data_IF_064445889111
#
_entry.id   IF_064445889111
#
_cell.length_a   1.000
_cell.length_b   1.000
_cell.length_c   1.000
_cell.angle_alpha   90.00
_cell.angle_beta   90.00
_cell.angle_gamma   90.00
#
_symmetry.space_group_name_H-M   'P 1'
#
loop_
_entity.id
_entity.type
_entity.pdbx_description
1 polymer ?
#
# COMPACT_ATOMS: atom_id res chain seq x y z
N UNK A 1 -26.61 -4.72 -14.99
CA UNK A 1 -24.98 -4.26 -14.87
C UNK A 1 -24.11 -4.02 -15.83
N UNK A 2 -24.16 -4.46 -16.77
CA UNK A 2 -23.08 -4.66 -17.99
C UNK A 2 -23.97 -4.79 -19.44
N UNK A 3 -23.58 -4.26 -20.47
CA UNK A 3 -24.06 -5.00 -21.55
C UNK A 3 -23.02 -5.36 -22.71
N UNK A 4 -23.57 -6.54 -23.12
CA UNK A 4 -22.97 -7.28 -23.80
C UNK A 4 -21.19 -6.60 -24.72
N UNK A 5 -21.88 -5.50 -25.15
CA UNK A 5 -20.10 -4.66 -25.42
C UNK A 5 -19.21 -4.44 -24.80
N UNK A 6 -19.81 -4.11 -23.06
CA UNK A 6 -18.89 -4.04 -21.94
C UNK A 6 -18.34 -5.56 -21.97
N UNK A 7 -19.22 -6.39 -21.93
CA UNK A 7 -18.05 -7.71 -21.14
C UNK A 7 -17.12 -8.31 -22.80
N UNK A 8 -16.92 -7.97 -23.67
CA UNK A 8 -15.98 -7.88 -25.12
C UNK A 8 -14.78 -6.96 -24.93
N UNK A 9 -15.08 -5.82 -23.75
CA UNK A 9 -13.65 -4.74 -23.72
C UNK A 9 -13.12 -6.04 -22.51
N UNK A 10 -11.74 -5.58 -22.38
CA UNK A 10 -11.32 -6.11 -20.93
C UNK A 10 -11.74 -5.76 -20.17
N UNK A 11 -11.49 -7.12 -19.31
CA UNK A 11 -12.14 -6.98 -18.34
C UNK A 11 -11.15 -6.92 -16.69
N UNK A 12 -10.94 -5.24 -16.34
CA UNK A 12 -9.96 -4.83 -14.92
C UNK A 12 -10.68 -5.11 -13.84
N UNK A 13 -10.00 -5.99 -13.41
CA UNK A 13 -10.55 -5.64 -11.39
C UNK A 13 -9.78 -4.82 -11.11
N UNK A 14 -10.95 -3.80 -9.99
CA UNK A 14 -10.10 -2.74 -9.44
C UNK A 14 -10.51 -3.76 -8.00
N UNK A 15 -9.63 -4.19 -7.18
CA UNK A 15 -9.26 -4.55 -6.06
C UNK A 15 -8.96 -3.36 -5.01
N UNK A 16 -10.11 -3.31 -4.33
CA UNK A 16 -10.19 -2.48 -3.38
C UNK A 16 -9.84 -2.59 -2.09
N UNK A 17 -9.10 -2.20 -1.27
CA UNK A 17 -8.92 -2.34 0.60
C UNK A 17 -9.31 -1.34 1.08
N UNK A 18 -10.16 -0.44 0.17
CA UNK A 18 -11.13 0.27 1.19
C UNK A 18 -12.29 -0.02 2.42
N UNK A 19 -11.68 0.67 3.68
CA UNK A 19 -12.90 0.32 4.72
C UNK A 19 -13.10 1.46 5.29
N UNK A 20 -14.34 2.06 6.33
CA UNK A 20 -14.41 2.80 7.55
C UNK A 20 -13.55 2.92 8.48
N UNK A 21 -13.28 1.76 8.42
CA UNK A 21 -12.77 1.65 10.33
C UNK A 21 -11.23 2.20 10.21
N UNK A 22 -10.22 2.46 9.47
CA UNK A 22 -8.73 2.71 9.49
C UNK A 22 -8.87 4.12 8.44
N UNK A 23 -8.47 5.09 8.85
CA UNK A 23 -8.43 6.49 8.12
C UNK A 23 -7.67 6.44 7.13
N UNK A 24 -6.49 5.48 7.33
CA UNK A 24 -5.81 5.25 6.09
C UNK A 24 -6.36 4.55 4.77
N UNK A 25 -7.71 4.26 4.82
CA UNK A 25 -8.23 3.81 3.45
C UNK A 25 -9.66 4.20 3.51
N UNK A 26 -10.04 5.26 4.48
CA UNK A 26 -11.57 6.12 3.62
C UNK A 26 -11.64 6.79 2.87
N UNK A 27 -10.78 6.98 1.84
CA UNK A 27 -10.66 7.61 0.75
C UNK A 27 -10.72 6.84 -0.30
N UNK A 28 -10.19 5.75 -0.41
CA UNK A 28 -9.89 4.69 -1.26
C UNK A 28 -10.74 4.48 -2.36
N UNK A 29 -11.95 4.63 -1.70
CA UNK A 29 -13.60 4.59 -2.45
C UNK A 29 -13.59 5.47 -3.72
N UNK A 30 -12.77 6.68 -3.53
CA UNK A 30 -12.77 7.97 -4.52
C UNK A 30 -12.03 7.56 -5.17
N UNK A 31 -10.43 7.40 -4.65
CA UNK A 31 -9.80 7.08 -5.61
C UNK A 31 -10.08 6.07 -6.70
N UNK A 32 -10.97 4.90 -6.76
CA UNK A 32 -11.18 3.54 -7.17
C UNK A 32 -12.01 4.67 -8.34
N UNK A 33 -12.76 5.04 -8.29
CA UNK A 33 -13.85 6.08 -9.11
C UNK A 33 -13.02 6.48 -10.06
N UNK A 34 -12.06 7.29 -9.90
CA UNK A 34 -11.11 7.69 -10.36
C UNK A 34 -10.28 6.28 -11.81
N UNK A 35 -9.86 5.69 -11.50
CA UNK A 35 -9.16 4.82 -11.70
C UNK A 35 -9.92 3.66 -12.73
N UNK A 36 -11.39 3.87 -12.21
CA UNK A 36 -12.65 3.01 -13.40
C UNK A 36 -12.62 4.13 -14.46
N UNK A 37 -12.59 5.35 -14.14
CA UNK A 37 -13.02 6.40 -15.27
C UNK A 37 -11.70 6.07 -16.38
N UNK A 38 -10.18 6.28 -15.86
CA UNK A 38 -8.90 5.66 -16.26
C UNK A 38 -8.98 4.53 -17.21
N UNK A 39 -9.94 3.25 -16.54
CA UNK A 39 -10.12 2.15 -17.14
C UNK A 39 -11.14 2.74 -18.63
N UNK A 40 -11.78 2.96 -18.22
CA UNK A 40 -13.33 3.37 -19.43
C UNK A 40 -13.03 4.17 -20.23
N UNK A 41 -11.89 5.67 -20.07
CA UNK A 41 -11.49 6.19 -21.27
C UNK A 41 -10.58 5.15 -21.90
N UNK A 42 -9.69 4.22 -21.40
CA UNK A 42 -8.97 3.35 -22.23
C UNK A 42 -9.35 2.47 -23.10
N UNK A 43 -10.77 2.21 -23.26
CA UNK A 43 -11.27 0.88 -23.39
C UNK A 43 -11.36 -0.13 -23.06
N UNK A 44 -11.30 -0.01 -21.14
CA UNK A 44 -11.00 -1.11 -20.38
C UNK A 44 -12.48 -1.46 -19.73
N UNK A 45 -13.44 -2.69 -19.43
CA UNK A 45 -14.46 -2.21 -18.30
C UNK A 45 -13.91 -2.84 -16.69
N UNK A 46 -14.20 -1.69 -16.10
CA UNK A 46 -13.67 -1.74 -14.67
C UNK A 46 -14.96 -3.18 -14.04
N UNK A 47 -14.50 -3.34 -12.85
CA UNK A 47 -15.13 -4.23 -12.07
C UNK A 47 -14.65 -4.06 -10.70
N UNK A 48 -15.42 -3.59 -9.32
CA UNK A 48 -14.84 -3.22 -8.23
C UNK A 48 -15.11 -4.60 -7.42
N UNK A 49 -14.33 -5.21 -6.61
CA UNK A 49 -14.46 -6.00 -5.44
C UNK A 49 -13.26 -5.58 -4.28
N UNK A 50 -13.84 -5.66 -3.35
CA UNK A 50 -13.21 -5.32 -1.56
C UNK A 50 -12.53 -6.53 -1.31
N UNK A 51 -11.24 -6.68 -0.46
CA UNK A 51 -10.55 -7.63 0.46
C UNK A 51 -10.37 -6.80 1.96
N UNK A 52 -10.43 -7.59 2.60
CA UNK A 52 -9.86 -7.22 4.12
C UNK A 52 -9.20 -5.99 3.88
N UNK A 53 -9.39 -5.49 5.02
CA UNK A 53 -7.52 -4.61 5.28
C UNK A 53 -7.57 -4.12 7.00
N UNK A 54 -6.84 -4.78 7.45
CA UNK A 54 -6.35 -5.04 9.09
C UNK A 54 -5.23 -3.41 8.91
N UNK A 55 -5.80 -2.30 10.18
CA UNK A 55 -4.69 -1.43 10.79
C UNK A 55 -3.86 -2.09 11.55
N UNK A 56 -2.13 -2.04 11.25
CA UNK A 56 -1.57 -2.20 12.04
C UNK A 56 -1.76 -1.60 13.87
N UNK A 57 -1.81 -0.50 13.25
CA UNK A 57 -1.60 0.76 14.77
C UNK A 57 -2.99 0.82 15.66
N UNK A 58 -4.46 -0.09 15.07
CA UNK A 58 -5.47 -0.24 16.00
C UNK A 58 -5.07 -1.49 16.50
N UNK A 59 -4.90 -2.51 15.77
CA UNK A 59 -4.64 -3.85 16.17
C UNK A 59 -4.10 -3.76 17.41
N UNK A 60 -2.74 -3.15 17.34
CA UNK A 60 -1.62 -3.28 18.37
C UNK A 60 -2.35 -2.73 20.21
N UNK A 61 -3.52 -1.92 19.96
CA UNK A 61 -3.97 -1.11 21.14
C UNK A 61 -4.37 -2.12 22.11
N UNK A 62 -5.35 -3.17 21.50
CA UNK A 62 -6.08 -4.27 21.93
C UNK A 62 -5.40 -6.08 22.41
N UNK A 63 -4.45 -6.03 22.37
CA UNK A 63 -3.44 -7.41 22.38
C UNK A 63 -3.62 -8.13 20.86
N UNK A 64 -4.76 -7.75 20.16
CA UNK A 64 -4.87 -8.40 18.63
C UNK A 64 -3.74 -8.34 17.61
N UNK A 65 -2.58 -8.12 17.75
CA UNK A 65 -1.28 -7.66 17.00
C UNK A 65 -1.37 -9.33 16.38
N UNK A 66 -1.82 -10.19 16.67
CA UNK A 66 -1.03 -11.69 16.32
C UNK A 66 -1.95 -12.02 14.94
N UNK A 67 -3.22 -11.06 14.94
CA UNK A 67 -4.35 -11.33 13.79
C UNK A 67 -3.93 -10.63 12.25
N UNK A 68 -2.70 -9.79 12.37
CA UNK A 68 -2.18 -8.51 11.53
C UNK A 68 -1.32 -8.92 10.71
N UNK A 69 -0.31 -10.11 10.55
CA UNK A 69 0.65 -10.59 10.19
C UNK A 69 -0.38 -12.07 9.09
N UNK A 70 -1.20 -12.63 10.03
CA UNK A 70 -1.97 -13.39 9.06
C UNK A 70 -2.73 -13.07 8.28
N UNK A 71 -3.34 -11.69 8.13
CA UNK A 71 -4.35 -11.20 7.18
C UNK A 71 -3.45 -11.19 5.71
N UNK A 72 -2.36 -10.73 5.73
CA UNK A 72 -1.82 -11.08 4.27
C UNK A 72 -1.96 -12.44 3.62
N UNK A 73 -1.76 -13.00 3.87
CA UNK A 73 -2.02 -14.50 3.83
C UNK A 73 -3.50 -14.37 3.12
N UNK A 74 -4.83 -14.10 4.01
CA UNK A 74 -5.94 -14.01 3.66
C UNK A 74 -6.35 -12.85 2.51
N UNK A 75 -5.59 -11.82 2.82
CA UNK A 75 -5.79 -10.84 1.19
C UNK A 75 -5.32 -11.86 0.36
N UNK A 76 -4.10 -12.11 0.07
CA UNK A 76 -3.66 -13.20 -1.18
C UNK A 76 -4.32 -13.92 -1.77
N UNK A 77 -4.98 -14.74 -0.34
CA UNK A 77 -5.53 -15.97 -1.15
C UNK A 77 -7.33 -15.66 -1.42
N UNK A 78 -7.53 -14.67 -1.00
CA UNK A 78 -9.32 -13.77 -1.16
C UNK A 78 -9.46 -13.02 -2.74
N UNK A 79 -8.15 -12.61 -2.91
CA UNK A 79 -7.91 -11.73 -4.33
C UNK A 79 -7.50 -13.02 -5.56
N UNK A 80 -6.88 -13.90 -4.83
CA UNK A 80 -6.56 -14.90 -5.77
C UNK A 80 -7.12 -15.88 -6.20
N UNK A 81 -8.48 -16.20 -5.40
CA UNK A 81 -9.74 -16.87 -5.68
C UNK A 81 -10.81 -15.95 -6.43
N UNK A 82 -11.17 -15.03 -6.22
CA UNK A 82 -12.05 -13.88 -6.95
C UNK A 82 -11.08 -13.82 -8.52
N UNK A 83 -9.80 -13.31 -8.14
CA UNK A 83 -9.47 -13.23 -9.67
C UNK A 83 -9.07 -14.34 -10.87
N UNK A 84 -9.02 -15.34 -10.06
CA UNK A 84 -9.58 -16.49 -11.09
C UNK A 84 -10.59 -17.02 -11.01
N UNK A 85 -11.98 -16.52 -10.38
CA UNK A 85 -13.11 -17.57 -10.98
C UNK A 85 -13.34 -16.63 -11.71
N UNK A 86 -13.06 -15.20 -11.70
CA UNK A 86 -13.91 -14.45 -13.14
C UNK A 86 -13.30 -14.20 -14.00
N UNK A 87 -12.03 -14.64 -14.62
CA UNK A 87 -11.28 -14.91 -15.79
C UNK A 87 -11.52 -13.48 -15.94
N UNK A 88 -10.88 -12.24 -14.78
CA UNK A 88 -10.15 -10.88 -15.27
C UNK A 88 -9.04 -10.80 -15.94
N UNK A 89 -8.51 -10.44 -16.88
CA UNK A 89 -7.75 -9.72 -18.21
C UNK A 89 -6.76 -8.84 -17.45
N UNK A 90 -6.71 -7.98 -16.47
CA UNK A 90 -5.92 -7.09 -15.56
C UNK A 90 -6.56 -6.51 -14.23
N UNK A 91 -5.39 -6.17 -13.30
CA UNK A 91 -5.93 -5.70 -11.89
C UNK A 91 -5.66 -4.47 -11.54
N UNK A 92 -5.83 -4.10 -10.99
CA UNK A 92 -5.41 -2.76 -10.12
C UNK A 92 -5.45 -2.92 -8.67
N UNK A 93 -4.01 -2.86 -8.05
CA UNK A 93 -4.23 -3.02 -6.39
C UNK A 93 -4.15 -1.62 -5.84
N UNK A 94 -5.54 -0.77 -5.34
CA UNK A 94 -6.06 -0.04 -4.60
C UNK A 94 -5.53 -0.24 -3.64
N UNK A 95 -4.30 -0.11 -2.51
CA UNK A 95 -4.12 -0.34 -1.36
C UNK A 95 -3.20 0.38 -0.44
N UNK A 96 -3.49 0.61 0.78
CA UNK A 96 -2.87 1.45 1.94
C UNK A 96 -2.43 0.56 3.15
N UNK A 97 -1.61 0.82 4.15
CA UNK A 97 -1.73 0.75 5.42
C UNK A 97 -0.27 -0.54 5.01
N UNK A 98 0.20 -1.56 6.19
CA UNK A 98 1.19 -2.33 6.41
C UNK A 98 1.07 -3.51 5.63
N UNK A 99 0.59 -4.71 6.35
CA UNK A 99 0.38 -6.25 5.68
C UNK A 99 -0.27 -6.17 4.14
N UNK A 100 -1.21 -5.03 3.98
CA UNK A 100 -2.16 -5.25 2.54
C UNK A 100 -1.40 -5.12 1.30
N UNK A 101 -0.65 -3.95 1.14
CA UNK A 101 0.60 -4.44 0.37
C UNK A 101 1.42 -5.24 -0.21
N UNK A 102 1.58 -5.90 0.75
CA UNK A 102 2.98 -6.88 0.41
C UNK A 102 1.61 -8.69 0.35
N UNK A 103 0.32 -8.77 1.03
CA UNK A 103 -0.93 -9.35 1.00
C UNK A 103 -1.09 -9.07 -0.95
N UNK A 104 -1.14 -7.77 -1.61
CA UNK A 104 -1.65 -7.80 -2.73
C UNK A 104 -0.14 -7.95 -3.97
N UNK A 105 0.73 -8.00 -3.62
CA UNK A 105 2.11 -8.39 -4.04
C UNK A 105 2.51 -10.24 -4.03
N UNK A 106 1.86 -10.80 -2.94
CA UNK A 106 1.45 -12.36 -3.19
C UNK A 106 0.63 -12.72 -4.42
N UNK A 107 -0.35 -12.04 -3.97
CA UNK A 107 -1.72 -12.15 -5.25
C UNK A 107 -1.30 -12.46 -6.41
N UNK A 108 -0.29 -11.30 -6.58
CA UNK A 108 -0.39 -10.56 -8.36
C UNK A 108 0.83 -11.61 -8.82
N UNK A 109 1.73 -12.24 -7.88
CA UNK A 109 2.48 -13.17 -8.48
C UNK A 109 1.55 -14.54 -8.83
N UNK A 110 0.98 -15.01 -7.60
CA UNK A 110 -0.31 -16.11 -7.91
C UNK A 110 -1.48 -16.26 -8.59
N UNK A 111 -1.74 -14.77 -9.62
CA UNK A 111 -2.23 -14.73 -10.03
C UNK A 111 -1.83 -14.69 -11.61
N UNK A 112 -0.76 -14.15 -11.86
CA UNK A 112 0.08 -14.09 -12.63
C UNK A 112 -0.47 -13.27 -14.06
N UNK A 113 -1.32 -12.35 -13.99
CA UNK A 113 -1.87 -11.34 -14.89
C UNK A 113 -1.27 -9.78 -14.92
N UNK A 114 -1.94 -8.94 -16.05
CA UNK A 114 -1.41 -7.67 -16.20
C UNK A 114 -1.96 -6.74 -14.78
N UNK A 115 -0.70 -6.26 -13.63
CA UNK A 115 -1.22 -5.94 -12.37
C UNK A 115 -0.07 -4.31 -12.49
N UNK A 116 -0.91 -3.32 -11.91
CA UNK A 116 -0.39 -2.30 -11.52
C UNK A 116 -1.22 -2.11 -10.38
N UNK A 117 -0.13 -1.30 -9.46
CA UNK A 117 -0.66 -0.86 -8.14
C UNK A 117 -1.12 0.41 -7.81
N UNK A 118 -2.30 1.04 -7.16
CA UNK A 118 -2.34 2.56 -6.41
C UNK A 118 -1.90 2.38 -5.00
N UNK A 119 -1.23 3.06 -4.82
CA UNK A 119 -1.35 3.63 -3.50
C UNK A 119 -2.00 4.70 -2.80
N UNK A 120 -2.70 4.80 -1.68
CA UNK A 120 -3.62 5.56 -1.13
C UNK A 120 -2.79 6.63 -0.76
N UNK A 121 -1.63 6.99 -0.51
CA UNK A 121 -0.59 8.16 -0.46
C UNK A 121 -0.69 8.53 1.29
N UNK A 122 0.40 9.26 1.63
CA UNK A 122 0.93 9.61 2.47
C UNK A 122 -0.38 10.82 3.66
N UNK A 123 -0.57 10.54 4.62
CA UNK A 123 -1.63 11.15 5.78
C UNK A 123 -0.41 12.72 5.70
N UNK A 124 -1.33 13.45 5.98
CA UNK A 124 -0.06 14.83 6.33
C UNK A 124 0.02 14.82 7.68
N UNK A 125 1.24 15.55 7.90
CA UNK A 125 1.89 15.60 9.61
C UNK A 125 0.55 16.72 10.14
N UNK A 126 0.62 16.49 11.38
CA UNK A 126 -0.29 17.76 12.01
C UNK A 126 0.76 18.46 12.31
N UNK A 127 0.21 19.70 12.52
CA UNK A 127 0.99 21.34 12.89
C UNK A 127 -0.11 21.90 13.49
N UNK A 128 0.33 22.04 14.95
CA UNK A 128 -0.48 22.77 15.61
C UNK A 128 -0.34 24.45 15.87
N UNK A 129 -1.38 24.94 15.45
CA UNK A 129 -1.58 26.16 14.60
C UNK A 129 -1.20 27.14 15.76
N UNK A 130 -2.13 27.03 16.99
CA UNK A 130 -2.61 27.31 18.39
C UNK A 130 -2.26 25.99 19.14
N UNK A 131 -2.80 27.07 20.90
CA UNK A 131 -2.74 25.83 21.60
C UNK A 131 -1.14 25.60 22.56
N UNK A 132 -1.55 24.74 23.59
CA UNK A 132 0.15 24.57 24.07
C UNK A 132 0.61 23.99 23.00
N UNK A 133 0.70 23.13 21.87
CA UNK A 133 1.69 22.49 21.14
C UNK A 133 1.78 23.50 20.13
N UNK A 134 1.66 24.66 19.79
CA UNK A 134 1.82 25.40 19.05
C UNK A 134 2.65 25.98 18.11
N UNK A 135 3.34 25.44 16.81
CA UNK A 135 4.49 25.75 16.23
C UNK A 135 4.97 24.04 16.35
N UNK A 136 4.09 22.96 16.86
CA UNK A 136 4.94 21.66 16.75
C UNK A 136 4.30 20.46 15.96
N UNK A 137 5.61 20.01 14.95
CA UNK A 137 4.54 19.20 14.33
C UNK A 137 4.41 17.50 14.94
N UNK A 138 3.46 17.06 14.76
CA UNK A 138 3.57 15.42 15.05
C UNK A 138 3.21 14.43 13.75
N UNK A 139 3.59 13.08 13.69
CA UNK A 139 3.67 12.30 12.92
C UNK A 139 2.92 11.20 13.80
N UNK A 140 2.60 9.79 13.04
CA UNK A 140 2.06 8.77 13.78
C UNK A 140 2.93 8.08 15.07
N UNK A 141 4.04 8.19 14.76
CA UNK A 141 5.19 7.29 15.09
C UNK A 141 5.08 8.31 16.90
N UNK A 142 4.55 9.80 16.68
CA UNK A 142 5.09 10.38 17.92
C UNK A 142 3.81 10.44 18.99
N UNK A 143 2.89 9.80 18.69
CA UNK A 143 2.08 9.53 19.70
C UNK A 143 2.35 8.34 20.29
N UNK A 144 3.25 7.42 19.85
CA UNK A 144 3.82 6.34 20.98
C UNK A 144 5.06 7.12 21.62
N UNK A 145 5.76 7.81 21.28
CA UNK A 145 6.57 8.55 22.14
C UNK A 145 5.98 9.46 22.75
N UNK A 146 4.76 9.69 23.06
CA UNK A 146 4.10 10.69 23.62
C UNK A 146 3.65 10.07 25.03
N UNK A 147 2.85 8.66 24.50
CA UNK A 147 2.76 7.65 25.93
C UNK A 147 3.91 7.83 26.48
N UNK A 148 5.21 7.31 25.86
CA UNK A 148 6.01 7.32 26.90
C UNK A 148 6.73 8.33 27.58
N UNK A 149 6.48 9.90 26.96
CA UNK A 149 7.19 11.32 28.34
C UNK A 149 5.80 10.77 28.76
N UNK A 150 4.20 10.86 28.98
CA UNK A 150 3.51 11.10 29.31
C UNK A 150 3.78 9.76 30.90
N UNK A 151 3.75 8.77 30.47
CA UNK A 151 4.36 7.98 31.41
C UNK A 151 5.65 8.45 32.03
N UNK A 152 6.67 9.28 31.59
CA UNK A 152 8.01 9.98 32.73
C UNK A 152 7.24 10.56 33.42
N UNK A 153 5.83 11.41 33.06
CA UNK A 153 5.74 12.92 33.83
C UNK A 153 6.11 14.14 33.18
N UNK A 154 6.59 13.92 31.74
CA UNK A 154 7.50 15.14 31.04
C UNK A 154 6.43 16.02 29.94
N UNK A 155 4.83 15.76 29.85
CA UNK A 155 3.86 15.93 29.60
C UNK A 155 2.61 15.39 30.15
N UNK A 156 1.74 16.64 30.11
CA UNK A 156 0.46 16.63 30.98
C UNK A 156 -0.82 15.64 30.18
N UNK A 157 -1.68 14.77 30.89
CA UNK A 157 -2.71 14.63 30.49
C UNK A 157 -3.42 14.93 29.28
N UNK A 158 -3.98 16.51 29.53
CA UNK A 158 -3.63 17.36 27.97
C UNK A 158 -3.20 17.60 27.10
N UNK A 159 -1.81 17.69 27.29
CA UNK A 159 -0.85 17.41 25.81
C UNK A 159 -0.91 16.05 25.25
N UNK A 160 -1.03 14.77 26.24
CA UNK A 160 -1.05 13.47 25.63
C UNK A 160 -2.27 13.04 24.64
N UNK A 161 -3.39 13.96 25.53
CA UNK A 161 -5.14 13.81 24.71
C UNK A 161 -4.99 14.92 23.48
N UNK A 162 -4.27 16.21 23.53
CA UNK A 162 -4.29 16.63 22.57
C UNK A 162 -3.21 15.38 21.39
N UNK A 163 -1.80 15.35 21.47
CA UNK A 163 -1.57 14.81 20.43
C UNK A 163 -2.09 13.70 19.89
N UNK A 164 -3.11 12.64 20.91
CA UNK A 164 -3.56 11.05 20.50
C UNK A 164 -5.06 11.50 19.71
N UNK A 165 -5.76 12.80 19.82
CA UNK A 165 -6.51 12.78 19.39
C UNK A 165 -6.22 14.10 17.51
N UNK A 166 -5.55 14.71 17.74
CA UNK A 166 -4.93 15.39 16.48
C UNK A 166 -4.05 14.68 15.53
N UNK A 167 -3.06 14.16 15.73
CA UNK A 167 -2.13 13.72 15.14
C UNK A 167 -2.67 12.86 13.55
N UNK A 168 -3.81 11.95 13.66
CA UNK A 168 -4.44 11.19 12.27
C UNK A 168 -5.43 12.88 11.73
N UNK A 169 -4.75 13.45 11.44
CA UNK A 169 -5.63 14.32 10.90
C UNK A 169 -6.09 14.24 9.55
N UNK A 170 -5.68 13.74 9.18
CA UNK A 170 -6.20 13.37 7.15
C UNK A 170 -6.44 11.98 7.25
N UNK A 171 -6.96 11.59 5.44
CA UNK A 171 -6.64 10.20 5.26
C UNK A 171 -5.08 10.01 5.04
N UNK A 172 -4.93 8.80 4.82
CA UNK A 172 -3.89 8.15 4.15
C UNK A 172 -2.60 7.13 4.68
N UNK A 173 -1.81 6.42 4.31
CA UNK A 173 -1.01 5.58 5.12
C UNK A 173 -0.03 6.49 6.12
N UNK A 174 0.59 6.22 7.18
CA UNK A 174 0.92 6.51 8.61
C UNK A 174 2.24 6.98 8.01
N UNK A 175 2.60 8.60 8.01
CA UNK A 175 3.31 9.55 7.66
C UNK A 175 4.84 9.71 8.03
N UNK A 176 5.18 8.19 8.43
CA UNK A 176 6.84 7.80 8.94
C UNK A 176 7.38 7.15 8.22
N UNK A 177 8.52 6.38 8.19
CA UNK A 177 9.09 5.51 7.04
C UNK A 177 8.85 4.03 7.72
N UNK A 178 7.21 3.29 8.16
CA UNK A 178 6.87 2.53 8.17
C UNK A 178 6.75 1.47 7.53
N UNK A 179 6.26 0.18 7.74
CA UNK A 179 6.81 -0.66 6.80
C UNK A 179 5.38 -0.21 4.98
N UNK A 180 3.95 0.24 5.72
CA UNK A 180 3.15 0.53 4.77
C UNK A 180 3.86 1.76 3.53
N UNK A 181 4.65 2.76 3.64
CA UNK A 181 5.44 3.78 2.77
C UNK A 181 6.64 2.83 2.34
N UNK A 182 7.28 1.86 3.89
CA UNK A 182 8.47 1.15 2.76
C UNK A 182 8.07 0.25 1.37
N UNK A 183 7.01 -0.97 1.79
CA UNK A 183 6.50 -1.45 0.47
C UNK A 183 5.82 -0.82 -0.44
N UNK A 184 5.38 0.16 -0.21
CA UNK A 184 4.97 1.43 -1.26
C UNK A 184 6.18 1.64 -2.30
N UNK A 185 7.12 2.12 -1.66
CA UNK A 185 8.74 2.27 -2.55
C UNK A 185 9.21 1.19 -3.15
N UNK A 186 9.35 0.27 -2.31
CA UNK A 186 9.10 -1.37 -2.90
C UNK A 186 8.63 -1.12 -4.43
N UNK A 187 6.97 -1.31 -4.04
CA UNK A 187 6.17 -1.87 -5.59
C UNK A 187 6.81 -0.71 -6.31
N UNK A 188 6.67 0.52 -6.32
CA UNK A 188 7.16 1.36 -7.28
C UNK A 188 8.73 1.32 -7.79
N UNK A 189 9.95 0.46 -6.83
CA UNK A 189 11.26 0.31 -7.49
C UNK A 189 10.83 -0.90 -8.41
N UNK A 190 10.47 -1.89 -7.87
CA UNK A 190 9.99 -3.17 -9.17
C UNK A 190 9.08 -2.38 -10.36
N UNK A 191 8.67 -1.47 -10.42
CA UNK A 191 8.05 -1.32 -11.47
C UNK A 191 6.39 -1.25 -11.40
N UNK A 192 6.02 -1.82 -10.51
CA UNK A 192 4.32 -2.18 -10.38
C UNK A 192 3.60 -1.28 -9.89
N UNK A 193 4.04 0.20 -9.79
CA UNK A 193 3.41 1.42 -9.77
C UNK A 193 3.68 2.36 -11.09
N UNK A 194 3.27 3.42 -11.18
CA UNK A 194 3.73 4.57 -12.12
C UNK A 194 4.52 5.36 -10.41
N UNK A 195 5.54 5.84 -11.48
CA UNK A 195 6.40 7.43 -10.92
C UNK A 195 5.48 7.71 -9.80
N UNK A 196 6.47 8.36 -8.75
CA UNK A 196 5.68 9.11 -7.54
C UNK A 196 4.68 8.33 -7.06
N UNK A 197 4.20 7.41 -6.98
CA UNK A 197 2.93 6.68 -6.74
C UNK A 197 3.15 6.64 -4.94
N UNK A 198 4.33 6.15 -4.80
CA UNK A 198 4.87 6.27 -3.51
C UNK A 198 4.77 7.21 -2.30
N UNK A 199 5.16 8.30 -2.78
CA UNK A 199 5.69 9.52 -2.39
C UNK A 199 4.36 10.39 -2.70
N UNK A 200 3.33 10.43 -3.37
CA UNK A 200 2.13 11.05 -3.74
C UNK A 200 1.63 11.55 -2.05
N UNK A 201 0.49 12.46 -1.70
CA UNK A 201 0.35 12.82 -0.81
C UNK A 201 -1.35 11.86 -1.06
N UNK A 202 -2.04 11.77 -0.17
CA UNK A 202 -2.84 10.99 -0.05
C UNK A 202 -4.51 11.60 -0.53
N UNK A 203 -4.23 13.24 -0.49
CA UNK A 203 -5.18 14.25 -0.70
C UNK A 203 -4.53 15.25 -1.95
N UNK A 204 -5.42 15.42 -3.01
CA UNK A 204 -4.95 16.38 -3.90
C UNK A 204 -5.03 16.18 -5.37
N UNK A 205 -5.19 17.28 -5.86
CA UNK A 205 -5.76 16.70 -7.61
C UNK A 205 -3.92 15.64 -8.33
N UNK A 206 -2.63 15.86 -7.51
CA UNK A 206 -1.91 14.53 -8.08
C UNK A 206 -2.29 13.13 -7.61
N UNK A 207 -2.87 13.18 -6.76
CA UNK A 207 -3.24 11.83 -6.50
C UNK A 207 -4.28 11.18 -7.14
N UNK A 208 -5.70 12.16 -7.11
CA UNK A 208 -6.44 11.83 -8.51
C UNK A 208 -6.05 11.85 -10.37
N UNK A 209 -5.31 12.51 -10.74
CA UNK A 209 -4.84 12.45 -11.72
C UNK A 209 -3.74 10.68 -11.78
N UNK A 210 -2.80 10.98 -10.89
CA UNK A 210 -2.50 9.17 -10.91
C UNK A 210 -3.85 8.26 -10.66
N UNK A 211 -4.46 8.37 -9.88
CA UNK A 211 -5.45 6.98 -9.95
C UNK A 211 -6.33 6.96 -11.40
N UNK A 212 -6.48 7.63 -12.14
CA UNK A 212 -7.12 7.64 -13.29
C UNK A 212 -6.25 7.30 -14.37
N UNK A 213 -4.42 7.81 -14.44
CA UNK A 213 -3.75 7.21 -15.28
C UNK A 213 -3.20 6.15 -14.88
N UNK A 214 -3.02 5.43 -13.42
CA UNK A 214 -3.38 4.37 -13.34
C UNK A 214 -4.08 3.11 -14.02
N UNK A 215 -5.24 3.75 -13.96
CA UNK A 215 -6.88 2.81 -14.83
C UNK A 215 -6.22 2.71 -16.10
N UNK A 216 -5.82 4.06 -16.97
CA UNK A 216 -5.41 3.78 -18.54
C UNK A 216 -4.41 2.93 -18.66
N UNK A 217 -3.46 3.06 -17.80
CA UNK A 217 -1.77 2.39 -17.56
C UNK A 217 -2.04 0.67 -17.80
N UNK A 218 -2.89 -0.01 -16.49
CA UNK A 218 -3.57 -1.07 -16.79
C UNK A 218 -4.12 -1.97 -18.03
N UNK A 219 -4.94 -1.42 -18.75
CA UNK A 219 -5.49 -1.41 -20.28
C UNK A 219 -3.93 -1.62 -20.90
N UNK A 220 -2.93 -0.55 -21.16
CA UNK A 220 -2.31 -0.68 -22.19
C UNK A 220 -1.13 -1.83 -21.57
N UNK A 221 -1.56 -2.23 -20.51
CA UNK A 221 -0.60 -3.46 -19.92
C UNK A 221 -1.30 -4.90 -20.64
N UNK A 222 -2.48 -4.86 -20.57
CA UNK A 222 -3.20 -6.14 -20.83
C UNK A 222 -3.10 -6.25 -22.50
N UNK A 223 -3.10 -5.03 -23.22
CA UNK A 223 -2.89 -5.32 -24.76
C UNK A 223 -1.26 -5.67 -24.76
N UNK A 224 -0.50 -4.54 -23.72
CA UNK A 224 1.06 -5.61 -24.28
C UNK A 224 1.35 -6.89 -23.70
N UNK A 225 0.33 -7.63 -22.94
CA UNK A 225 0.54 -8.55 -22.23
C UNK A 225 1.83 -9.22 -21.50
N UNK A 226 1.82 -7.76 -20.61
CA UNK A 226 2.80 -7.36 -19.49
C UNK A 226 2.40 -7.58 -18.38
N UNK A 227 2.80 -9.31 -17.93
CA UNK A 227 2.36 -9.71 -16.32
C UNK A 227 2.87 -9.17 -15.40
N UNK A 228 2.74 -9.16 -13.84
CA UNK A 228 2.98 -9.38 -12.69
C UNK A 228 4.76 -10.14 -12.95
N UNK A 229 4.88 -10.98 -13.13
CA UNK A 229 6.33 -11.97 -13.42
C UNK A 229 7.03 -11.72 -14.65
N UNK A 230 6.59 -10.60 -15.15
CA UNK A 230 7.40 -9.79 -16.25
C UNK A 230 8.07 -8.65 -15.50
N UNK A 231 7.59 -8.12 -14.35
CA UNK A 231 8.08 -7.55 -13.72
C UNK A 231 9.10 -7.81 -12.54
N UNK A 232 8.31 -8.75 -11.79
CA UNK A 232 8.52 -9.67 -10.70
C UNK A 232 9.37 -10.14 -10.81
N UNK A 233 10.84 -10.08 -10.69
CA UNK A 233 11.70 -10.68 -10.63
C UNK A 233 13.23 -11.08 -9.81
N UNK A 234 14.07 -12.10 -9.49
CA UNK A 234 15.38 -12.20 -8.56
C UNK A 234 15.71 -10.78 -8.45
N UNK A 235 16.35 -10.29 -9.61
CA UNK A 235 16.65 -9.30 -9.76
C UNK A 235 15.89 -8.05 -9.44
N UNK A 236 14.59 -7.48 -9.70
CA UNK A 236 14.16 -6.59 -9.47
C UNK A 236 13.47 -6.52 -7.95
N UNK A 237 13.42 -7.98 -7.39
CA UNK A 237 13.15 -8.14 -5.66
C UNK A 237 14.68 -7.73 -5.11
N UNK A 238 15.91 -8.02 -5.27
CA UNK A 238 17.27 -7.54 -5.07
C UNK A 238 17.43 -6.24 -5.38
N UNK A 239 17.21 -5.23 -6.48
CA UNK A 239 16.93 -4.09 -6.63
C UNK A 239 16.28 -3.44 -5.78
N UNK A 240 14.55 -3.75 -5.46
CA UNK A 240 13.89 -3.28 -4.43
C UNK A 240 14.36 -3.41 -2.86
N UNK A 241 15.21 -4.23 -2.69
CA UNK A 241 15.51 -4.40 -1.24
C UNK A 241 16.43 -3.27 -0.96
N UNK A 242 17.47 -3.09 -2.08
CA UNK A 242 18.32 -2.21 -2.19
C UNK A 242 17.85 -0.72 -2.32
N UNK A 243 16.90 -0.77 -3.08
CA UNK A 243 16.14 0.20 -2.60
C UNK A 243 15.79 0.98 -1.13
N UNK A 244 14.88 -0.07 -0.59
CA UNK A 244 14.45 0.17 0.72
C UNK A 244 15.44 -0.09 1.72
N UNK A 245 16.63 -0.41 1.89
CA UNK A 245 17.56 -0.55 2.55
C UNK A 245 18.29 1.32 2.85
N UNK A 246 18.64 1.53 1.41
CA UNK A 246 19.07 3.17 1.25
C UNK A 246 18.51 4.44 1.66
N UNK A 247 17.10 3.67 2.22
CA UNK A 247 16.10 5.07 3.08
C UNK A 247 15.87 4.65 4.51
N UNK A 248 16.40 3.99 4.76
CA UNK A 248 15.99 3.53 6.00
C UNK A 248 14.73 2.46 6.56
N UNK A 249 14.57 1.63 5.08
CA UNK A 249 13.13 1.04 5.14
C UNK A 249 13.13 0.33 6.36
N UNK A 250 11.47 0.33 6.85
CA UNK A 250 11.03 -1.10 7.78
C UNK A 250 11.73 -2.47 8.03
N UNK A 251 12.03 -2.95 8.84
CA UNK A 251 12.73 -4.55 8.70
C UNK A 251 11.98 -4.84 8.51
N UNK A 252 10.45 -5.11 8.50
CA UNK A 252 9.57 -5.96 7.94
C UNK A 252 9.64 -6.70 6.55
N UNK A 253 9.79 -5.58 5.93
CA UNK A 253 10.77 -6.05 4.57
C UNK A 253 11.11 -7.62 4.28
N UNK A 254 11.64 -7.57 4.74
CA UNK A 254 12.52 -8.52 5.42
C UNK A 254 11.64 -9.58 5.23
N UNK A 255 10.53 -10.23 5.98
CA UNK A 255 9.90 -10.96 6.28
C UNK A 255 8.46 -10.93 4.59
N UNK A 256 8.54 -9.83 4.28
CA UNK A 256 7.68 -9.56 2.65
C UNK A 256 8.55 -9.61 1.19
N UNK A 257 9.91 -9.61 1.69
CA UNK A 257 10.48 -9.69 0.25
C UNK A 257 11.09 -11.32 0.17
N UNK A 258 11.11 -11.88 1.30
CA UNK A 258 11.53 -13.37 1.70
C UNK A 258 10.33 -13.95 1.37
N UNK A 259 8.51 -13.95 1.75
CA UNK A 259 7.56 -14.10 1.04
C UNK A 259 7.83 -14.38 -0.47
N UNK A 260 7.45 -12.72 -1.06
CA UNK A 260 7.80 -12.83 -2.27
C UNK A 260 8.63 -13.59 -3.35
N UNK A 261 9.75 -13.33 -2.22
CA UNK A 261 11.00 -14.39 -3.38
C UNK A 261 10.51 -15.85 -3.43
N UNK A 262 10.27 -16.44 -2.35
CA UNK A 262 9.46 -17.73 -2.14
C UNK A 262 8.30 -18.17 -2.96
N UNK A 263 7.38 -16.71 -3.81
CA UNK A 263 5.87 -17.27 -4.13
C UNK A 263 6.93 -17.01 -5.66
N UNK A 264 7.91 -17.09 -6.18
CA UNK A 264 8.37 -16.82 -7.41
C UNK A 264 9.64 -18.24 -7.41
N UNK A 265 9.76 -18.90 -6.51
CA UNK A 265 10.53 -20.09 -6.48
C UNK A 265 12.28 -19.66 -6.12
N UNK A 266 12.12 -18.55 -5.52
CA UNK A 266 13.68 -17.73 -4.64
C UNK A 266 13.71 -18.27 -3.58
N UNK A 267 15.07 -17.91 -3.06
CA UNK A 267 15.87 -18.27 -2.32
C UNK A 267 15.98 -17.57 -0.69
N UNK A 268 15.90 -16.25 -1.83
CA UNK A 268 15.94 -14.71 -0.41
C UNK A 268 16.01 -14.93 0.76
N UNK A 269 16.57 -15.14 1.13
CA UNK A 269 16.62 -15.55 3.15
C UNK A 269 17.21 -14.05 3.82
N UNK A 270 16.70 -13.78 5.57
CA UNK A 270 17.27 -12.90 5.88
C UNK A 270 18.94 -12.24 5.92
N UNK A 271 19.76 -13.80 6.04
CA UNK A 271 20.93 -13.45 5.89
C UNK A 271 21.11 -12.45 4.53
N UNK A 272 20.60 -12.61 3.60
CA UNK A 272 21.03 -11.73 2.40
C UNK A 272 21.04 -10.14 2.67
N UNK A 273 20.61 -9.99 3.45
CA UNK A 273 20.00 -8.54 3.38
C UNK A 273 21.00 -7.47 4.51
N UNK A 274 22.22 -8.63 5.05
CA UNK A 274 23.39 -8.14 5.55
C UNK A 274 24.32 -7.83 4.42
N UNK A 275 24.22 -8.80 2.90
CA UNK A 275 25.31 -8.67 2.56
C UNK A 275 24.64 -7.19 1.29
N UNK A 276 23.47 -7.57 1.55
CA UNK A 276 22.38 -6.07 0.46
C UNK A 276 23.18 -4.84 1.20
N UNK A 277 22.91 -4.78 2.82
CA UNK A 277 23.39 -4.19 3.30
C UNK A 277 24.57 -3.13 3.48
N UNK A 278 25.63 -3.97 3.37
CA UNK A 278 26.79 -3.60 3.04
C UNK A 278 27.35 -3.10 1.53
N UNK A 279 26.64 -3.11 1.03
CA UNK A 279 26.59 -2.42 -0.26
C UNK A 279 25.43 -0.95 -0.77
N UNK A 280 24.90 -0.77 0.11
CA UNK A 280 23.65 0.43 0.22
C UNK A 280 24.01 0.90 1.18
N UNK A 281 24.41 2.57 1.51
CA UNK A 281 24.64 3.52 1.80
C UNK A 281 23.18 3.67 2.48
N UNK A 282 22.94 4.28 3.87
CA UNK A 282 21.77 5.39 4.05
C UNK A 282 21.92 6.61 3.64
#
# INVERSE_FOLDING_TARGET
GYSYQDLEKPLIAIVNSWNEINPGHIHLRKLSEFVKDGVRDAGGTPMEFNTIAICDGIANSDGYSNMVLPSREIIAASIESTIKSYNFNGMVMICSCDKIIPGMLLASVRCDIPTIFLTGGIMKPKIFEDGPLKGKTYVTSDIKEAIGQYKAGKITGEDLYLIESETCCSPGACNMMGTANTMACIVEAMGLSLPNCATTGALGTEQEELSKETGKTIVSLVEKKITALNLITHKSINNACKVALSFGGSTNMILHMCALSHEIGGNLNHFDFDELSKSTPL
#
